data_IF_875507446990
#
_entry.id   IF_875507446990
#
_cell.length_a   1.000
_cell.length_b   1.000
_cell.length_c   1.000
_cell.angle_alpha   90.00
_cell.angle_beta   90.00
_cell.angle_gamma   90.00
#
_symmetry.space_group_name_H-M   'P 1'
#
loop_
_entity.id
_entity.type
_entity.pdbx_description
1 polymer ?
#
# COMPACT_ATOMS: atom_id res chain seq x y z
N UNK A 1 14.57 -11.05 -14.93
CA UNK A 1 15.39 -10.53 -14.09
C UNK A 1 16.65 -10.28 -13.59
N UNK A 2 17.55 -11.17 -13.88
CA UNK A 2 18.89 -11.59 -13.58
C UNK A 2 19.60 -10.67 -14.77
N UNK A 3 19.42 -10.53 -16.03
CA UNK A 3 20.15 -9.66 -17.52
C UNK A 3 20.23 -8.19 -16.69
N UNK A 4 18.81 -7.54 -16.66
CA UNK A 4 18.29 -6.36 -16.06
C UNK A 4 19.36 -5.38 -14.95
N UNK A 5 19.58 -6.76 -14.05
CA UNK A 5 20.58 -6.44 -12.46
C UNK A 5 22.01 -6.58 -12.98
N UNK A 6 22.35 -7.46 -13.78
CA UNK A 6 23.75 -7.20 -14.36
C UNK A 6 23.97 -5.54 -15.06
N UNK A 7 22.94 -5.25 -15.68
CA UNK A 7 23.36 -3.98 -16.08
C UNK A 7 23.21 -2.89 -15.31
N UNK A 8 21.94 -2.90 -14.24
CA UNK A 8 22.02 -1.87 -13.34
C UNK A 8 23.30 -1.51 -12.32
N UNK A 9 23.66 -3.05 -12.00
CA UNK A 9 24.79 -2.85 -11.23
C UNK A 9 26.08 -2.33 -11.70
N UNK A 10 26.23 -1.84 -12.87
CA UNK A 10 27.65 -1.55 -13.01
C UNK A 10 27.94 0.12 -13.37
N UNK A 11 26.04 0.59 -13.21
CA UNK A 11 25.95 2.17 -12.76
C UNK A 11 26.73 2.60 -11.83
N UNK A 12 27.69 1.67 -10.52
CA UNK A 12 28.20 2.78 -9.16
C UNK A 12 28.80 1.59 -8.99
N UNK A 13 30.01 1.91 -8.20
CA UNK A 13 30.87 1.03 -7.81
C UNK A 13 30.24 0.06 -6.04
N UNK A 14 29.35 0.91 -5.62
CA UNK A 14 29.06 0.27 -4.49
C UNK A 14 27.61 0.67 -4.11
N UNK A 15 26.60 -0.18 -3.88
CA UNK A 15 25.22 -0.57 -3.28
C UNK A 15 25.00 -0.46 -2.26
N UNK A 16 23.99 0.51 -1.83
CA UNK A 16 23.23 -0.06 -0.67
C UNK A 16 22.03 -0.84 -0.71
N UNK A 17 21.51 -1.27 0.44
CA UNK A 17 20.30 -2.18 0.22
C UNK A 17 18.89 -1.10 -0.07
N UNK A 18 19.15 -0.13 0.14
CA UNK A 18 17.56 1.10 0.04
C UNK A 18 18.27 1.66 -1.34
N UNK A 19 19.30 1.82 -2.21
CA UNK A 19 19.42 2.05 -3.53
C UNK A 19 18.92 0.70 -4.73
N UNK A 20 19.70 -0.41 -3.77
CA UNK A 20 18.70 -1.71 -4.72
C UNK A 20 17.13 -1.69 -4.91
N UNK A 21 16.72 -1.48 -3.50
CA UNK A 21 15.08 -1.56 -3.69
C UNK A 21 14.64 -0.42 -4.25
N UNK A 22 15.26 0.82 -4.28
CA UNK A 22 15.00 2.15 -5.16
C UNK A 22 14.83 1.65 -6.50
N UNK A 23 15.92 0.97 -7.40
CA UNK A 23 16.12 0.66 -8.76
C UNK A 23 14.81 -0.58 -9.06
N UNK A 24 15.02 -1.45 -8.41
CA UNK A 24 13.76 -2.67 -8.07
C UNK A 24 12.42 -2.67 -8.28
N UNK A 25 12.23 -1.34 -7.26
CA UNK A 25 10.50 -0.45 -6.99
C UNK A 25 10.55 0.45 -8.91
N UNK A 26 11.85 1.29 -9.76
CA UNK A 26 11.16 1.97 -10.40
C UNK A 26 11.42 0.75 -11.70
N UNK A 27 12.17 -0.35 -11.78
CA UNK A 27 11.75 -1.26 -12.71
C UNK A 27 10.70 -1.87 -12.57
N UNK A 28 10.24 -2.26 -11.84
CA UNK A 28 9.22 -3.56 -11.73
C UNK A 28 7.78 -2.89 -10.78
N UNK A 29 7.89 -1.75 -10.26
CA UNK A 29 6.93 -1.15 -9.91
C UNK A 29 6.15 0.30 -10.00
N UNK A 30 6.50 0.38 -11.49
CA UNK A 30 6.53 1.80 -11.44
C UNK A 30 5.36 2.48 -11.35
N UNK A 31 5.33 3.87 -11.05
CA UNK A 31 5.12 5.16 -10.49
C UNK A 31 3.11 4.89 -10.94
N UNK A 32 2.82 4.86 -11.90
CA UNK A 32 1.20 4.38 -12.21
C UNK A 32 0.54 2.76 -11.77
N UNK A 33 1.47 2.51 -11.27
CA UNK A 33 1.11 0.72 -10.32
C UNK A 33 0.57 1.80 -8.98
N UNK A 34 1.98 2.21 -8.66
CA UNK A 34 1.53 2.64 -7.05
C UNK A 34 0.65 3.83 -6.96
N UNK A 35 0.42 4.82 -7.67
CA UNK A 35 -0.64 5.33 -7.78
C UNK A 35 -2.31 4.76 -8.37
N UNK A 36 -2.40 3.55 -9.03
CA UNK A 36 -3.26 3.10 -9.13
C UNK A 36 -3.56 2.02 -7.43
N UNK A 37 -2.86 1.82 -6.70
CA UNK A 37 -3.01 1.08 -5.57
C UNK A 37 -3.62 2.39 -4.58
N UNK A 38 -2.73 3.56 -4.85
CA UNK A 38 -3.05 4.47 -3.98
C UNK A 38 -4.65 5.14 -4.08
N UNK A 39 -5.04 4.66 -5.38
CA UNK A 39 -6.68 5.40 -5.68
C UNK A 39 -7.27 4.03 -5.36
N UNK A 40 -7.05 2.54 -5.56
CA UNK A 40 -7.72 1.78 -4.87
C UNK A 40 -8.04 2.03 -3.47
N UNK A 41 -6.79 2.43 -2.93
CA UNK A 41 -6.95 2.33 -1.19
C UNK A 41 -7.76 3.54 -0.51
N UNK A 42 -7.63 4.98 -1.68
CA UNK A 42 -8.58 6.20 -1.40
C UNK A 42 -10.31 5.67 -1.65
N UNK A 43 -10.14 4.82 -2.74
CA UNK A 43 -11.68 4.18 -2.89
C UNK A 43 -11.89 3.37 -2.68
N UNK A 44 -11.39 2.20 -1.63
CA UNK A 44 -11.86 1.04 -0.60
C UNK A 44 -12.51 1.15 0.65
N UNK A 45 -13.62 0.75 -0.07
CA UNK A 45 -14.96 0.72 1.32
C UNK A 45 -15.46 -1.04 1.36
N UNK A 46 -15.85 -1.15 2.41
CA UNK A 46 -16.56 -2.53 2.74
C UNK A 46 -17.12 -2.99 1.67
N UNK A 47 -18.37 -2.25 1.61
CA UNK A 47 -19.14 -2.32 -0.03
C UNK A 47 -20.02 -3.77 0.17
N UNK A 48 -19.86 -4.85 -0.31
CA UNK A 48 -20.57 -6.22 -0.32
C UNK A 48 -19.48 -7.62 0.87
N UNK A 49 -18.00 -6.66 0.86
CA UNK A 49 -17.78 -7.99 1.78
C UNK A 49 -17.56 -7.73 3.01
N UNK A 50 -17.02 -9.10 4.15
CA UNK A 50 -17.50 -9.26 5.17
C UNK A 50 -16.33 -8.14 5.62
N UNK A 51 -16.47 -8.23 7.19
CA UNK A 51 -15.04 -6.84 7.60
C UNK A 51 -13.93 -7.91 7.50
N UNK A 52 -13.89 -8.99 7.55
CA UNK A 52 -12.47 -9.54 7.96
C UNK A 52 -11.91 -9.73 6.18
N UNK A 53 -12.74 -9.83 4.97
CA UNK A 53 -12.13 -9.96 3.82
C UNK A 53 -11.74 -8.04 3.24
N UNK A 54 -12.26 -6.73 4.07
CA UNK A 54 -12.27 -5.99 4.09
C UNK A 54 -10.85 -5.60 5.13
N UNK A 55 -10.79 -5.99 5.99
CA UNK A 55 -9.61 -6.02 6.97
C UNK A 55 -8.36 -6.42 5.87
N UNK A 56 -8.39 -7.37 5.60
CA UNK A 56 -6.90 -8.20 4.65
C UNK A 56 -7.06 -6.99 3.15
N UNK A 57 -7.58 -6.43 2.82
CA UNK A 57 -7.03 -5.78 1.50
C UNK A 57 -6.80 -4.60 1.68
N UNK A 58 -7.51 -3.96 3.20
CA UNK A 58 -6.98 -2.69 3.48
C UNK A 58 -5.66 -2.50 4.33
N UNK A 59 -5.17 -3.69 4.69
CA UNK A 59 -3.54 -4.03 5.26
C UNK A 59 -3.06 -4.62 4.42
N UNK A 60 -3.52 -5.16 2.94
CA UNK A 60 -2.69 -5.34 1.59
C UNK A 60 -2.58 -4.02 1.22
N UNK A 61 -3.25 -2.77 1.15
CA UNK A 61 -3.19 -1.88 0.50
C UNK A 61 -2.22 -0.49 1.35
N UNK A 62 -2.22 -0.73 2.65
CA UNK A 62 -1.73 0.52 3.55
C UNK A 62 -0.08 0.05 3.30
N UNK A 63 0.45 -0.84 2.93
CA UNK A 63 1.98 -1.63 3.02
C UNK A 63 2.55 -0.87 1.93
N UNK A 64 1.46 -0.36 0.80
CA UNK A 64 1.81 -0.24 -0.55
C UNK A 64 1.94 1.21 -0.67
N UNK A 65 1.12 2.28 0.25
CA UNK A 65 0.57 3.65 -0.02
C UNK A 65 1.29 4.37 1.19
N UNK A 66 2.69 3.64 1.58
CA UNK A 66 3.47 4.38 2.79
C UNK A 66 2.53 4.55 4.27
N UNK A 67 1.79 3.35 4.56
CA UNK A 67 1.06 3.70 5.78
C UNK A 67 1.57 3.34 6.78
N UNK A 68 3.53 2.94 6.89
CA UNK A 68 4.16 3.35 7.74
C UNK A 68 4.73 5.00 8.08
N UNK A 69 4.04 5.95 7.62
CA UNK A 69 4.29 7.40 7.52
C UNK A 69 3.43 8.13 7.83
N UNK A 70 1.98 7.23 7.95
CA UNK A 70 0.41 7.71 8.49
C UNK A 70 0.26 6.95 10.33
N UNK A 71 -0.25 8.00 10.86
CA UNK A 71 -0.20 7.56 12.25
C UNK A 71 -1.36 6.70 12.52
N UNK A 72 -1.92 5.71 13.36
CA UNK A 72 -2.18 4.47 13.52
C UNK A 72 -3.44 5.50 13.76
N UNK A 73 -3.88 6.06 14.41
CA UNK A 73 -5.22 7.17 14.54
C UNK A 73 -5.89 7.64 13.13
N UNK A 74 -4.70 7.94 12.06
CA UNK A 74 -5.50 8.32 10.88
C UNK A 74 -5.74 7.32 10.23
N UNK A 75 -5.11 6.05 9.98
CA UNK A 75 -5.48 4.88 9.82
C UNK A 75 -6.35 4.03 10.31
N UNK A 76 -7.01 3.96 11.66
CA UNK A 76 -8.48 3.55 12.25
C UNK A 76 -9.17 4.47 11.63
N UNK A 77 -9.05 6.07 11.44
CA UNK A 77 -10.09 6.68 11.32
C UNK A 77 -10.77 6.36 9.78
N UNK A 78 -9.54 6.40 8.93
CA UNK A 78 -9.82 5.73 7.59
C UNK A 78 -10.70 4.46 7.66
N UNK A 79 -9.93 3.55 8.48
CA UNK A 79 -10.84 2.06 8.29
C UNK A 79 -11.97 2.10 8.41
N UNK A 80 -12.41 3.05 9.65
CA UNK A 80 -13.75 3.04 10.36
C UNK A 80 -14.58 4.21 9.09
N UNK A 81 -14.40 5.13 8.70
CA UNK A 81 -14.75 5.71 7.31
C UNK A 81 -15.18 4.35 5.91
N UNK A 82 -14.89 3.49 5.62
CA UNK A 82 -14.46 2.71 4.70
C UNK A 82 -15.71 1.71 5.30
N UNK A 83 -15.92 1.36 6.43
CA UNK A 83 -16.93 0.21 7.24
C UNK A 83 -18.76 0.74 6.70
N UNK A 84 -19.31 0.16 6.78
CA UNK A 84 -20.71 0.01 6.15
C UNK A 84 -21.60 0.63 7.59
N UNK A 85 -22.65 1.44 6.84
CA UNK A 85 -22.82 2.54 8.47
C UNK A 85 -23.49 1.31 9.19
N UNK A 86 -24.29 0.63 9.02
CA UNK A 86 -25.08 -0.27 10.05
C UNK A 86 -23.46 -1.02 11.03
N UNK A 87 -22.44 -1.32 10.70
CA UNK A 87 -21.32 -1.41 11.42
C UNK A 87 -20.64 -0.39 12.28
N UNK A 88 -20.47 0.21 11.44
CA UNK A 88 -19.83 1.63 11.87
C UNK A 88 -20.71 2.66 12.77
N UNK A 89 -21.99 2.40 12.90
CA UNK A 89 -22.69 2.72 14.02
C UNK A 89 -22.78 2.20 15.36
N UNK A 90 -22.22 0.99 15.22
CA UNK A 90 -22.35 -0.11 16.64
C UNK A 90 -20.91 0.54 17.58
N UNK A 91 -19.83 0.57 16.29
CA UNK A 91 -18.82 1.01 17.40
C UNK A 91 -18.62 2.32 18.02
N UNK A 92 -19.95 2.97 17.63
CA UNK A 92 -19.94 4.62 18.49
C UNK A 92 -20.31 4.22 19.28
N UNK A 93 -21.25 3.01 19.77
CA UNK A 93 -21.58 2.91 20.76
C UNK A 93 -21.11 2.57 22.09
#
# INVERSE_FOLDING_TARGET
AHLWWRSVRTRRAVWTWVDFVKEFNHKFFPHEARDRLQLRFLDLTQGEKSVREYDAEFCRLVVHTGGELVSERALMSRFLQGLRRNIRTQCRG
#
